data_IF_555984461128
#
_entry.id   IF_555984461128
#
_cell.length_a   1.000
_cell.length_b   1.000
_cell.length_c   1.000
_cell.angle_alpha   90.00
_cell.angle_beta   90.00
_cell.angle_gamma   90.00
#
_symmetry.space_group_name_H-M   'P 1'
#
loop_
_entity.id
_entity.type
_entity.pdbx_description
1 polymer ?
#
# COMPACT_ATOMS: atom_id res chain seq x y z
N UNK A 1 18.05 -11.53 -5.67
CA UNK A 1 16.77 -10.65 -5.67
C UNK A 1 17.07 -9.75 -4.64
N UNK A 2 16.96 -8.33 -5.29
CA UNK A 2 16.97 -7.25 -4.35
C UNK A 2 15.43 -7.14 -4.44
N UNK A 3 15.27 -7.03 -3.16
CA UNK A 3 13.97 -6.61 -2.39
C UNK A 3 13.72 -4.87 -2.67
N UNK A 4 12.66 -4.26 -3.09
CA UNK A 4 12.65 -3.01 -3.76
C UNK A 4 11.12 -2.37 -3.09
N UNK A 5 11.32 -1.43 -2.69
CA UNK A 5 9.73 -0.74 -2.42
C UNK A 5 8.47 -0.91 -2.96
N UNK A 6 8.63 -1.68 -4.30
CA UNK A 6 7.49 -2.24 -5.21
C UNK A 6 7.17 -3.70 -4.67
N UNK A 7 7.50 -4.46 -3.42
CA UNK A 7 7.14 -5.86 -3.51
C UNK A 7 6.18 -5.89 -2.39
N UNK A 8 5.38 -6.64 -2.08
CA UNK A 8 4.25 -7.36 -1.51
C UNK A 8 4.56 -7.17 -0.41
N UNK A 9 6.28 -8.07 0.00
CA UNK A 9 6.66 -8.31 1.41
C UNK A 9 8.28 -7.30 1.84
N UNK A 10 8.45 -6.88 2.74
CA UNK A 10 9.36 -6.39 3.04
C UNK A 10 10.78 -7.31 3.39
N UNK A 11 12.11 -6.85 3.17
CA UNK A 11 13.33 -6.93 3.67
C UNK A 11 13.05 -9.03 4.38
N UNK A 12 12.24 -8.49 5.90
CA UNK A 12 12.35 -9.22 6.49
C UNK A 12 11.22 -10.58 6.56
N UNK A 13 10.71 -9.89 6.18
CA UNK A 13 9.10 -10.59 5.57
C UNK A 13 9.18 -11.82 4.55
N UNK A 14 10.26 -11.39 3.68
CA UNK A 14 10.61 -12.77 2.10
C UNK A 14 11.42 -13.47 3.35
N UNK A 15 12.60 -13.10 3.83
CA UNK A 15 13.60 -13.87 4.50
C UNK A 15 12.84 -15.03 5.65
N UNK A 16 11.52 -14.31 5.97
CA UNK A 16 11.01 -15.29 7.47
C UNK A 16 10.31 -16.26 6.42
N UNK A 17 9.62 -15.71 5.12
CA UNK A 17 8.83 -17.09 4.29
C UNK A 17 9.64 -17.96 3.92
N UNK A 18 11.07 -17.71 3.15
CA UNK A 18 11.86 -18.54 2.92
C UNK A 18 12.39 -19.79 3.60
N UNK A 19 12.56 -18.83 5.02
CA UNK A 19 13.42 -20.16 6.38
C UNK A 19 12.34 -20.73 6.03
N UNK A 20 10.79 -20.47 6.75
CA UNK A 20 9.60 -21.29 6.78
C UNK A 20 9.41 -21.97 5.89
N UNK A 21 9.71 -21.77 4.05
CA UNK A 21 9.62 -22.73 3.08
C UNK A 21 10.61 -23.77 3.12
N UNK A 22 12.01 -23.60 3.58
CA UNK A 22 13.01 -24.26 4.07
C UNK A 22 12.55 -25.42 5.28
N UNK A 23 12.05 -24.92 5.71
CA UNK A 23 11.51 -25.69 7.24
C UNK A 23 10.56 -26.98 6.71
N UNK A 24 9.58 -26.33 5.81
CA UNK A 24 8.24 -26.85 5.43
C UNK A 24 8.87 -28.31 4.67
N UNK A 25 9.99 -28.19 3.77
CA UNK A 25 10.66 -28.75 2.88
C UNK A 25 11.33 -29.89 3.71
N UNK A 26 11.86 -29.25 4.65
CA UNK A 26 12.16 -30.50 5.37
C UNK A 26 11.38 -31.11 6.14
N UNK A 27 10.47 -30.61 6.68
CA UNK A 27 9.06 -31.45 7.63
C UNK A 27 8.62 -32.33 6.79
N UNK A 28 8.25 -31.87 5.52
CA UNK A 28 7.93 -32.93 4.20
C UNK A 28 8.24 -33.87 4.59
N UNK A 29 9.67 -34.05 3.56
CA UNK A 29 10.50 -34.80 3.82
C UNK A 29 10.58 -35.95 5.17
N UNK A 30 10.08 -35.65 6.42
CA UNK A 30 10.21 -36.57 7.31
C UNK A 30 8.72 -37.18 7.14
N UNK A 31 7.89 -36.44 6.76
CA UNK A 31 6.39 -37.34 6.87
C UNK A 31 5.81 -36.35 8.15
N UNK A 32 6.28 -34.95 8.23
CA UNK A 32 5.78 -34.62 9.36
C UNK A 32 4.85 -33.31 8.99
N UNK A 33 3.49 -32.74 10.03
CA UNK A 33 2.64 -32.11 9.35
C UNK A 33 3.28 -31.03 9.50
N UNK A 34 3.09 -30.09 8.56
CA UNK A 34 3.41 -28.87 8.46
C UNK A 34 2.18 -27.61 8.21
N UNK A 35 1.20 -27.91 8.61
CA UNK A 35 -0.13 -26.53 8.22
C UNK A 35 0.14 -25.73 9.28
N UNK A 36 0.77 -25.74 10.75
CA UNK A 36 1.00 -24.57 11.40
C UNK A 36 2.64 -23.68 10.84
N UNK A 37 2.94 -24.38 10.03
CA UNK A 37 4.04 -23.57 9.17
C UNK A 37 3.89 -22.62 8.13
N UNK A 38 2.58 -23.59 7.32
CA UNK A 38 1.68 -23.11 6.29
C UNK A 38 0.91 -21.85 6.90
N UNK A 39 0.31 -21.83 7.79
CA UNK A 39 -0.63 -20.89 8.13
C UNK A 39 -0.31 -19.56 8.90
N UNK A 40 1.56 -19.85 9.08
CA UNK A 40 2.16 -18.83 9.41
C UNK A 40 3.01 -17.94 8.58
N UNK A 41 2.71 -18.63 7.12
CA UNK A 41 3.27 -17.89 6.08
C UNK A 41 2.07 -17.26 5.38
N UNK A 42 1.08 -17.76 5.75
CA UNK A 42 -0.35 -17.05 4.99
C UNK A 42 -0.54 -15.84 6.49
N UNK A 43 -0.16 -15.78 7.35
CA UNK A 43 -0.50 -14.66 8.29
C UNK A 43 0.67 -13.84 7.94
N UNK A 44 1.89 -13.92 7.53
CA UNK A 44 2.43 -13.15 6.68
C UNK A 44 2.01 -12.22 5.60
N UNK A 45 1.83 -12.45 4.39
CA UNK A 45 1.49 -12.27 3.21
C UNK A 45 0.21 -12.05 3.48
N UNK A 46 -0.94 -12.15 4.28
CA UNK A 46 -2.24 -10.94 5.13
C UNK A 46 -1.92 -9.65 5.35
N UNK A 47 -0.43 -9.79 6.45
CA UNK A 47 -0.36 -8.78 6.83
C UNK A 47 0.49 -7.82 6.18
N UNK A 48 0.57 -8.15 5.12
CA UNK A 48 1.47 -7.57 3.84
C UNK A 48 0.52 -6.85 2.74
N UNK A 49 -0.07 -7.84 2.85
CA UNK A 49 -1.89 -7.06 1.81
C UNK A 49 -2.52 -5.96 2.75
N UNK A 50 -2.68 -6.13 3.64
CA UNK A 50 -3.26 -5.35 4.78
C UNK A 50 -2.59 -4.00 4.23
N UNK A 51 -1.13 -3.89 4.85
CA UNK A 51 -0.07 -2.84 4.73
C UNK A 51 -0.34 -2.00 3.22
N UNK A 52 -0.57 -2.89 2.10
CA UNK A 52 -0.26 -2.29 1.11
C UNK A 52 -2.13 -1.72 0.68
N UNK A 53 -2.84 -1.83 1.25
CA UNK A 53 -4.48 -1.77 1.03
C UNK A 53 -4.37 -0.67 1.62
N UNK A 54 -3.85 -0.38 3.08
CA UNK A 54 -3.41 0.55 4.14
C UNK A 54 -2.82 2.35 3.06
N UNK A 55 -1.95 1.73 2.19
CA UNK A 55 -1.00 2.68 2.01
C UNK A 55 -2.06 3.34 0.53
N UNK A 56 -2.62 2.62 0.01
CA UNK A 56 -3.57 2.41 -1.47
C UNK A 56 -4.93 3.52 -1.18
N UNK A 57 -5.19 3.31 0.23
CA UNK A 57 -6.21 4.18 0.48
C UNK A 57 -5.52 5.84 0.89
N UNK A 58 -4.64 5.78 1.53
CA UNK A 58 -4.05 7.10 1.94
C UNK A 58 -3.52 7.64 0.26
N UNK A 59 -2.83 6.64 -0.29
CA UNK A 59 -2.31 7.81 -1.94
C UNK A 59 -3.86 8.21 -2.76
N UNK A 60 -5.36 7.15 -2.58
CA UNK A 60 -6.27 7.58 -3.21
C UNK A 60 -6.99 8.65 -2.05
N UNK A 61 -6.82 8.91 -1.27
CA UNK A 61 -7.14 9.94 -0.27
C UNK A 61 -6.71 11.40 -0.45
N UNK A 62 -5.07 11.22 -0.99
CA UNK A 62 -4.50 12.32 -0.90
C UNK A 62 -4.60 12.96 -2.71
N UNK A 63 -4.42 11.96 -3.28
CA UNK A 63 -4.93 12.33 -5.01
C UNK A 63 -6.27 12.92 -4.80
N UNK A 64 -7.65 12.68 -3.89
CA UNK A 64 -8.90 13.05 -4.14
C UNK A 64 -8.94 15.20 -3.29
N UNK A 65 -8.15 15.02 -2.13
CA UNK A 65 -7.79 16.36 -1.85
C UNK A 65 -7.14 17.29 -2.23
N UNK A 66 -6.17 16.82 -3.28
CA UNK A 66 -5.28 17.26 -4.52
C UNK A 66 -6.10 17.59 -5.74
N UNK A 67 -7.19 16.72 -6.08
CA UNK A 67 -8.27 17.40 -6.79
C UNK A 67 -9.34 18.36 -6.39
N UNK A 68 -9.65 18.03 -5.22
CA UNK A 68 -10.26 19.48 -4.45
C UNK A 68 -10.03 20.47 -4.30
N UNK A 69 -8.81 20.75 -3.88
CA UNK A 69 -8.18 21.78 -3.79
C UNK A 69 -7.91 22.57 -4.95
N UNK A 70 -7.13 22.47 -6.02
CA UNK A 70 -7.50 22.25 -7.60
C UNK A 70 -8.32 23.02 -7.86
N UNK A 71 -9.72 22.14 -7.60
CA UNK A 71 -11.28 22.72 -8.11
C UNK A 71 -11.30 23.73 -7.58
N UNK A 72 -10.98 24.15 -6.12
CA UNK A 72 -11.29 25.46 -5.20
C UNK A 72 -10.51 26.48 -5.68
N UNK A 73 -9.36 25.86 -6.14
CA UNK A 73 -8.40 27.15 -6.73
C UNK A 73 -8.85 27.94 -7.87
N UNK A 74 -9.37 26.85 -8.83
CA UNK A 74 -10.22 27.46 -10.44
C UNK A 74 -11.13 28.29 -9.71
N UNK A 75 -12.20 28.00 -9.29
CA UNK A 75 -13.49 28.84 -8.78
C UNK A 75 -12.79 29.71 -8.07
N UNK A 76 -11.86 29.94 -6.84
CA UNK A 76 -11.23 31.35 -6.28
C UNK A 76 -11.45 32.49 -7.21
N UNK A 77 -10.27 31.70 -8.53
CA UNK A 77 -9.60 32.63 -9.41
C UNK A 77 -10.97 32.84 -10.54
N UNK A 78 -11.71 32.12 -10.61
CA UNK A 78 -12.68 32.79 -11.18
C UNK A 78 -14.01 34.14 -10.41
N UNK A 79 -14.05 33.61 -9.30
CA UNK A 79 -14.78 34.71 -8.31
C UNK A 79 -13.82 35.84 -8.47
N UNK A 80 -12.71 36.23 -7.67
CA UNK A 80 -11.17 37.09 -8.48
C UNK A 80 -11.92 37.61 -9.09
N UNK A 81 -11.52 37.19 -10.62
CA UNK A 81 -11.65 38.09 -11.92
C UNK A 81 -12.95 38.54 -12.71
N UNK A 82 -14.13 38.30 -11.90
CA UNK A 82 -15.49 38.69 -11.89
C UNK A 82 -15.65 39.64 -11.31
N UNK A 83 -14.81 39.80 -10.03
CA UNK A 83 -15.13 41.03 -8.81
C UNK A 83 -14.51 41.89 -9.38
N UNK A 84 -12.85 41.76 -9.60
CA UNK A 84 -11.73 42.84 -10.63
C UNK A 84 -12.54 43.33 -11.44
N UNK A 85 -13.64 42.50 -12.16
CA UNK A 85 -13.87 42.93 -13.50
C UNK A 85 -15.39 43.96 -13.20
N UNK A 86 -16.09 43.59 -12.04
CA UNK A 86 -17.74 44.61 -11.38
C UNK A 86 -16.68 46.40 -11.11
N UNK A 87 -15.37 46.06 -10.21
CA UNK A 87 -15.13 47.22 -9.60
C UNK A 87 -14.07 48.23 -10.35
N UNK A 88 -14.51 48.13 -12.02
CA UNK A 88 -13.84 49.01 -13.24
C UNK A 88 -14.23 49.42 -13.79
N UNK A 89 -16.41 49.81 -13.17
CA UNK A 89 -16.70 50.91 -13.41
C UNK A 89 -17.55 51.54 -12.81
#
# INVERSE_FOLDING_TARGET
>A
MSITDRDDVNAYEAAQIIALGAKIAHRQAQGKSTADLEARVERILEKAAQREAEKDLIRQAAQAAAHAARFEARKQKAVDRATKKSSWW
#
